data_IF_915856165053
#
_entry.id   IF_915856165053
#
_cell.length_a   1.000
_cell.length_b   1.000
_cell.length_c   1.000
_cell.angle_alpha   90.00
_cell.angle_beta   90.00
_cell.angle_gamma   90.00
#
_symmetry.space_group_name_H-M   'P 1'
#
loop_
_entity.id
_entity.type
_entity.pdbx_description
1 polymer ?
#
# COMPACT_ATOMS: atom_id res chain seq x y z
N UNK A 1 -48.53 -39.18 63.26
CA UNK A 1 -47.71 -38.16 62.64
C UNK A 1 -48.54 -37.41 61.49
N UNK A 2 -48.87 -36.03 61.37
CA UNK A 2 -49.54 -35.36 60.66
C UNK A 2 -49.60 -34.76 59.30
N UNK A 3 -49.93 -35.82 58.66
CA UNK A 3 -49.18 -36.64 56.76
C UNK A 3 -49.42 -34.90 56.40
N UNK A 4 -50.43 -34.10 56.68
CA UNK A 4 -50.48 -32.40 55.85
C UNK A 4 -49.27 -31.71 56.39
N UNK A 5 -48.84 -32.06 57.37
CA UNK A 5 -47.46 -31.19 58.14
C UNK A 5 -46.44 -31.91 57.44
N UNK A 6 -46.31 -32.97 56.76
CA UNK A 6 -45.10 -33.47 55.76
C UNK A 6 -45.57 -33.43 54.73
N UNK A 7 -46.31 -33.45 54.10
CA UNK A 7 -46.61 -32.81 52.65
C UNK A 7 -46.52 -31.08 52.20
N UNK A 8 -46.96 -30.60 53.33
CA UNK A 8 -46.45 -28.91 53.21
C UNK A 8 -44.66 -29.21 52.84
N UNK A 9 -43.76 -29.30 54.38
CA UNK A 9 -42.70 -29.63 54.28
C UNK A 9 -41.74 -29.96 52.63
N UNK A 10 -42.34 -31.22 52.42
CA UNK A 10 -41.84 -31.87 51.16
C UNK A 10 -42.21 -30.65 50.05
N UNK A 11 -43.52 -30.29 50.15
CA UNK A 11 -43.67 -29.26 49.23
C UNK A 11 -42.72 -27.67 48.86
N UNK A 12 -42.75 -27.52 50.21
CA UNK A 12 -41.67 -26.40 50.34
C UNK A 12 -39.78 -26.79 49.59
N UNK A 13 -39.71 -27.65 50.53
CA UNK A 13 -38.36 -28.45 50.40
C UNK A 13 -38.01 -28.71 48.38
N UNK A 14 -39.32 -29.21 47.86
CA UNK A 14 -39.10 -29.26 46.36
C UNK A 14 -39.01 -27.79 46.01
N UNK A 15 -40.14 -26.83 46.26
CA UNK A 15 -39.66 -25.54 45.24
C UNK A 15 -38.54 -24.98 45.70
N UNK A 16 -38.13 -25.10 46.82
CA UNK A 16 -36.68 -24.58 46.94
C UNK A 16 -35.48 -25.74 46.27
N UNK A 17 -35.68 -26.93 46.12
CA UNK A 17 -34.99 -27.61 45.38
C UNK A 17 -35.33 -27.06 43.47
N UNK A 18 -36.59 -26.68 43.24
CA UNK A 18 -36.51 -26.60 41.81
C UNK A 18 -36.26 -25.02 41.54
N UNK A 19 -36.26 -23.92 42.64
CA UNK A 19 -35.48 -22.73 42.41
C UNK A 19 -33.78 -22.91 42.55
N UNK A 20 -33.15 -23.36 42.96
CA UNK A 20 -31.88 -23.81 43.16
C UNK A 20 -31.48 -24.36 41.72
N UNK A 21 -32.09 -25.27 41.26
CA UNK A 21 -31.82 -25.83 39.73
C UNK A 21 -32.10 -24.37 38.80
N UNK A 22 -33.24 -24.08 38.84
CA UNK A 22 -33.46 -22.65 37.68
C UNK A 22 -32.15 -21.70 38.14
N UNK A 23 -31.74 -21.34 39.36
CA UNK A 23 -30.58 -20.68 39.16
C UNK A 23 -28.89 -20.96 38.91
N UNK A 24 -28.98 -22.36 38.89
CA UNK A 24 -27.83 -23.13 38.20
C UNK A 24 -27.85 -23.14 36.74
N UNK A 25 -28.85 -23.66 36.50
CA UNK A 25 -29.05 -23.47 34.73
C UNK A 25 -29.20 -22.44 34.13
N UNK A 26 -30.00 -21.45 35.24
CA UNK A 26 -29.42 -19.43 34.45
C UNK A 26 -27.83 -19.34 34.32
N UNK A 27 -27.05 -19.51 35.37
CA UNK A 27 -25.70 -19.30 35.43
C UNK A 27 -24.76 -20.43 34.22
N UNK A 28 -25.38 -21.41 34.31
CA UNK A 28 -24.05 -22.38 32.98
C UNK A 28 -24.72 -21.69 31.99
N UNK A 29 -26.06 -20.85 31.52
CA UNK A 29 -26.68 -20.68 30.13
C UNK A 29 -25.57 -19.27 29.75
N UNK A 30 -25.61 -18.22 30.87
CA UNK A 30 -24.85 -16.90 30.70
C UNK A 30 -23.23 -17.51 30.48
N UNK A 31 -22.74 -18.07 31.15
CA UNK A 31 -21.36 -18.90 30.75
C UNK A 31 -21.06 -19.28 29.47
N UNK A 32 -22.12 -20.32 28.86
CA UNK A 32 -22.13 -20.78 27.36
C UNK A 32 -22.47 -19.43 26.54
N UNK A 33 -23.34 -18.72 26.79
CA UNK A 33 -23.49 -17.58 25.77
C UNK A 33 -22.16 -16.35 25.72
N UNK A 34 -21.51 -16.64 27.13
CA UNK A 34 -20.49 -15.53 27.09
C UNK A 34 -19.41 -16.45 26.31
N UNK A 35 -19.44 -17.75 26.48
CA UNK A 35 -18.15 -18.73 25.57
C UNK A 35 -18.13 -18.17 24.42
N UNK A 36 -19.40 -18.54 23.39
CA UNK A 36 -20.23 -18.58 22.13
C UNK A 36 -19.57 -16.55 21.61
N UNK A 37 -20.43 -15.81 22.47
CA UNK A 37 -19.57 -14.78 22.15
C UNK A 37 -18.18 -14.17 22.15
N UNK A 38 -17.82 -15.02 22.91
CA UNK A 38 -16.53 -14.45 22.88
C UNK A 38 -15.26 -15.90 21.58
N UNK A 39 -15.56 -16.42 21.59
CA UNK A 39 -15.50 -17.67 20.32
C UNK A 39 -15.53 -16.90 18.39
N UNK A 40 -17.03 -16.60 18.98
CA UNK A 40 -17.40 -15.20 17.67
C UNK A 40 -17.18 -14.21 17.59
N UNK A 41 -16.55 -13.36 19.00
CA UNK A 41 -15.21 -12.09 18.91
C UNK A 41 -14.14 -13.13 18.56
N UNK A 42 -13.96 -13.25 17.36
CA UNK A 42 -13.17 -13.73 16.54
C UNK A 42 -11.94 -13.04 17.29
N UNK A 43 -10.92 -12.38 17.84
CA UNK A 43 -9.93 -11.80 17.84
C UNK A 43 -9.51 -11.53 15.80
N UNK A 44 -10.12 -9.88 15.53
CA UNK A 44 -9.56 -9.63 14.21
C UNK A 44 -8.06 -9.75 14.98
N UNK A 45 -7.73 -10.85 14.27
CA UNK A 45 -6.19 -10.61 13.85
C UNK A 45 -5.43 -9.31 13.07
N UNK A 46 -5.33 -8.15 13.77
CA UNK A 46 -4.98 -7.33 12.97
C UNK A 46 -4.32 -7.67 11.96
N UNK A 47 -4.59 -7.83 11.03
CA UNK A 47 -3.93 -7.97 9.35
C UNK A 47 -3.07 -7.38 9.44
N UNK A 48 -1.48 -7.60 9.34
CA UNK A 48 -0.24 -7.10 9.60
C UNK A 48 -0.21 -6.93 7.62
N UNK A 49 -0.84 -5.63 6.55
CA UNK A 49 -1.31 -4.76 6.03
C UNK A 49 0.21 -4.80 4.78
N UNK A 50 0.60 -5.25 4.18
CA UNK A 50 2.29 -5.06 3.53
C UNK A 50 1.97 -3.64 2.97
N UNK A 51 1.89 -2.52 3.28
CA UNK A 51 2.18 -1.05 3.38
C UNK A 51 3.54 -0.33 4.28
N UNK A 52 3.72 0.47 2.62
CA UNK A 52 5.49 0.81 3.25
C UNK A 52 4.59 2.13 4.65
N UNK A 53 5.25 1.83 5.51
CA UNK A 53 4.95 2.91 6.99
C UNK A 53 5.42 4.12 6.54
N UNK A 54 4.76 4.85 7.06
CA UNK A 54 5.24 6.61 7.29
C UNK A 54 6.33 6.30 7.34
N UNK A 55 7.34 7.66 7.62
CA UNK A 55 8.50 8.38 7.92
C UNK A 55 8.92 8.54 9.48
N UNK A 56 7.61 9.25 9.89
CA UNK A 56 7.57 9.19 11.05
C UNK A 56 7.84 7.78 11.85
N UNK A 57 7.07 6.58 11.30
CA UNK A 57 6.35 5.62 12.33
C UNK A 57 7.69 4.94 12.06
N UNK A 58 8.79 4.97 10.50
CA UNK A 58 9.77 4.41 10.59
C UNK A 58 10.83 4.76 12.20
N UNK A 59 11.12 6.35 11.37
CA UNK A 59 11.73 6.75 12.55
C UNK A 59 11.91 6.40 14.05
N UNK A 60 10.80 6.29 14.39
CA UNK A 60 10.46 5.93 15.83
C UNK A 60 11.02 4.51 16.02
N UNK A 61 10.45 4.24 15.12
CA UNK A 61 11.11 2.35 15.13
C UNK A 61 12.75 1.96 15.66
N UNK A 62 13.25 3.16 14.49
CA UNK A 62 15.00 3.15 14.38
C UNK A 62 15.47 3.72 15.87
N UNK A 63 15.24 4.76 15.69
CA UNK A 63 15.55 5.20 17.35
C UNK A 63 15.40 4.10 18.76
N UNK A 64 14.11 3.20 18.65
CA UNK A 64 14.17 2.21 19.45
C UNK A 64 15.18 1.09 18.87
N UNK A 65 16.26 1.10 17.92
CA UNK A 65 16.36 0.02 17.38
C UNK A 65 15.71 -1.46 16.77
N UNK A 66 14.81 -0.84 16.40
CA UNK A 66 13.49 -2.01 16.66
C UNK A 66 13.40 -1.65 14.59
N UNK A 67 13.08 -2.75 14.05
CA UNK A 67 12.25 -2.85 12.54
C UNK A 67 11.05 -3.43 12.93
N UNK A 68 10.32 -3.24 11.64
CA UNK A 68 8.98 -3.96 12.00
C UNK A 68 8.48 -4.32 9.93
N UNK A 69 10.03 -3.56 9.17
CA UNK A 69 9.34 -3.97 7.60
C UNK A 69 10.98 -4.65 7.59
N UNK A 70 10.93 -5.37 6.99
CA UNK A 70 11.79 -6.20 5.96
C UNK A 70 11.22 -6.49 3.92
N UNK A 71 12.62 -5.95 3.20
CA UNK A 71 12.52 -6.29 2.10
C UNK A 71 12.34 -7.34 1.60
N UNK A 72 12.04 -7.69 0.43
CA UNK A 72 11.27 -9.07 -0.32
C UNK A 72 11.73 -8.27 -1.29
N UNK A 73 11.91 -9.72 -2.58
CA UNK A 73 12.02 -9.23 -3.88
C UNK A 73 11.13 -10.29 -5.09
N UNK A 74 10.54 -9.57 -6.04
CA UNK A 74 9.71 -10.30 -7.15
C UNK A 74 10.50 -10.71 -7.99
N UNK A 75 9.80 -11.61 -9.09
CA UNK A 75 10.98 -12.09 -9.96
C UNK A 75 11.10 -11.33 -10.98
N UNK A 76 12.76 -11.26 -11.76
CA UNK A 76 13.04 -10.52 -12.03
C UNK A 76 12.53 -10.64 -13.88
N UNK A 77 13.13 -9.37 -14.43
CA UNK A 77 12.03 -9.50 -15.95
C UNK A 77 13.63 -8.81 -16.48
N UNK A 78 13.35 -9.14 -17.79
CA UNK A 78 14.82 -9.00 -18.78
C UNK A 78 13.68 -7.48 -19.22
N UNK A 79 14.96 -6.53 -19.11
CA UNK A 79 14.55 -5.27 -20.37
C UNK A 79 15.64 -4.77 -20.96
N UNK A 80 16.67 -5.28 -21.09
CA UNK A 80 17.63 -4.92 -22.20
C UNK A 80 18.45 -6.47 -22.66
N UNK A 81 18.18 -7.09 -23.81
CA UNK A 81 18.46 -8.26 -24.11
C UNK A 81 19.93 -8.27 -24.97
N UNK A 82 20.29 -7.05 -25.00
CA UNK A 82 21.76 -6.61 -25.86
C UNK A 82 22.93 -6.58 -24.52
N UNK A 83 22.29 -6.03 -23.55
CA UNK A 83 23.10 -6.03 -22.14
C UNK A 83 22.87 -7.01 -21.30
N UNK A 84 22.09 -7.83 -21.63
CA UNK A 84 21.45 -8.54 -20.41
C UNK A 84 20.58 -7.96 -18.75
N UNK A 85 20.17 -6.53 -19.19
CA UNK A 85 19.74 -5.85 -17.95
C UNK A 85 18.26 -6.66 -17.46
N UNK A 86 18.16 -7.12 -16.49
CA UNK A 86 17.18 -7.63 -15.54
C UNK A 86 16.58 -6.41 -14.17
N UNK A 87 15.40 -6.33 -14.32
CA UNK A 87 14.68 -5.57 -13.60
C UNK A 87 14.09 -6.42 -12.29
N UNK A 88 14.57 -5.73 -11.36
CA UNK A 88 14.11 -6.95 -10.15
C UNK A 88 12.81 -5.98 -9.04
N UNK A 89 11.96 -6.05 -9.14
CA UNK A 89 10.82 -5.63 -8.25
C UNK A 89 11.79 -5.74 -6.72
N UNK A 90 11.44 -4.53 -5.96
CA UNK A 90 12.02 -4.77 -4.31
C UNK A 90 10.65 -4.77 -3.65
N UNK A 91 9.94 -5.47 -3.13
CA UNK A 91 8.90 -5.15 -2.31
C UNK A 91 9.09 -4.98 -0.62
N UNK A 92 8.19 -5.47 0.23
CA UNK A 92 7.70 -5.28 1.58
C UNK A 92 6.95 -6.69 2.05
N UNK A 93 7.65 -7.13 3.90
CA UNK A 93 6.76 -7.75 4.13
C UNK A 93 6.78 -6.93 5.30
N UNK A 94 5.79 -6.76 6.38
CA UNK A 94 5.22 -5.89 7.31
C UNK A 94 5.53 -7.08 8.49
N UNK A 95 5.98 -7.29 9.48
CA UNK A 95 6.16 -8.24 11.00
C UNK A 95 5.36 -8.02 11.84
N UNK A 96 4.46 -9.07 12.28
CA UNK A 96 3.61 -8.72 13.18
C UNK A 96 4.08 -8.14 14.73
N UNK A 97 5.41 -8.79 14.51
CA UNK A 97 5.90 -8.07 16.07
C UNK A 97 7.11 -7.16 15.51
N UNK A 98 7.88 -6.19 15.87
CA UNK A 98 9.02 -5.36 15.97
C UNK A 98 9.94 -5.73 16.31
N UNK A 99 11.19 -6.34 15.56
CA UNK A 99 12.76 -6.83 16.04
C UNK A 99 13.42 -6.55 16.01
N UNK A 100 14.65 -6.55 17.08
CA UNK A 100 16.05 -5.57 16.76
C UNK A 100 16.44 -5.76 15.43
N UNK A 101 17.20 -4.35 15.43
CA UNK A 101 17.74 -4.25 14.11
C UNK A 101 19.21 -5.00 14.15
N UNK A 102 19.84 -5.43 15.35
CA UNK A 102 21.04 -6.14 15.43
C UNK A 102 21.34 -7.10 15.13
N UNK A 103 20.49 -7.86 14.65
CA UNK A 103 20.22 -9.31 13.86
C UNK A 103 20.84 -9.53 12.39
N UNK A 104 21.29 -8.04 12.22
CA UNK A 104 21.92 -8.15 10.39
C UNK A 104 20.93 -8.83 9.82
N UNK A 105 21.45 -8.98 8.25
CA UNK A 105 21.43 -10.06 7.01
C UNK A 105 20.75 -11.29 7.27
N UNK A 106 21.32 -11.90 8.73
CA UNK A 106 20.59 -13.60 9.32
C UNK A 106 19.53 -13.39 9.68
N UNK A 107 18.63 -12.20 10.12
CA UNK A 107 17.16 -11.93 10.25
C UNK A 107 16.50 -12.06 8.87
N UNK A 108 16.97 -11.59 7.62
CA UNK A 108 16.18 -11.82 6.08
C UNK A 108 16.58 -12.87 5.64
N UNK A 109 17.65 -13.63 6.21
CA UNK A 109 18.00 -15.55 5.58
C UNK A 109 16.80 -16.40 6.75
N UNK A 110 15.93 -15.56 7.54
CA UNK A 110 15.22 -16.69 8.69
C UNK A 110 13.88 -17.37 7.58
N UNK A 111 14.52 -18.13 6.94
CA UNK A 111 13.43 -18.94 5.98
C UNK A 111 12.49 -20.22 6.53
N UNK A 112 12.05 -19.24 6.96
CA UNK A 112 10.61 -19.85 7.70
C UNK A 112 10.12 -21.28 7.36
N UNK A 113 10.85 -22.39 8.70
CA UNK A 113 11.29 -23.67 8.36
C UNK A 113 9.84 -24.15 7.62
N UNK A 114 9.70 -24.48 6.60
CA UNK A 114 8.74 -25.10 5.49
C UNK A 114 7.78 -26.66 5.63
N UNK A 115 7.51 -26.22 7.24
CA UNK A 115 6.59 -27.02 7.61
C UNK A 115 5.25 -26.61 6.40
N UNK A 116 4.71 -27.37 6.01
CA UNK A 116 3.39 -27.36 4.55
C UNK A 116 2.40 -26.74 5.64
N UNK A 117 2.63 -25.31 5.44
CA UNK A 117 1.84 -24.32 5.86
C UNK A 117 1.23 -23.65 4.66
N UNK A 118 0.11 -23.97 3.99
CA UNK A 118 -0.32 -23.57 2.34
C UNK A 118 -0.57 -21.96 3.40
N UNK A 119 0.20 -21.20 3.39
CA UNK A 119 0.59 -19.78 4.06
C UNK A 119 -0.79 -19.34 2.56
N UNK A 120 -1.76 -19.07 2.24
CA UNK A 120 -2.61 -18.22 1.24
C UNK A 120 -1.78 -17.81 0.67
N UNK A 121 -1.43 -17.37 -0.71
CA UNK A 121 -1.03 -16.43 -1.45
C UNK A 121 -2.27 -15.26 -1.40
N UNK A 122 -2.41 -14.71 -0.04
CA UNK A 122 -3.18 -13.75 0.09
C UNK A 122 -2.59 -12.47 0.47
N UNK A 123 -1.58 -12.22 0.90
CA UNK A 123 -1.08 -11.49 1.10
C UNK A 123 -0.42 -10.59 0.07
N UNK A 124 -1.55 -9.84 -0.74
CA UNK A 124 -0.73 -8.90 -1.78
C UNK A 124 -0.21 -7.77 -1.08
N UNK A 125 0.73 -6.94 -1.99
CA UNK A 125 1.36 -5.68 -1.44
C UNK A 125 0.35 -4.64 -2.02
N UNK A 126 -0.05 -3.56 -1.03
CA UNK A 126 -0.48 -2.78 -1.80
C UNK A 126 -0.08 -1.78 -2.51
N UNK A 127 1.20 -1.63 -3.10
CA UNK A 127 2.08 -1.28 -3.60
C UNK A 127 2.37 -2.41 -4.55
N UNK A 128 2.87 -1.85 -5.57
CA UNK A 128 4.02 -2.87 -6.52
C UNK A 128 5.64 -2.97 -6.35
N UNK A 129 5.81 -2.28 -5.53
CA UNK A 129 7.39 -2.38 -4.86
C UNK A 129 7.49 -1.03 -4.56
N UNK A 130 8.40 -1.54 -3.57
CA UNK A 130 9.27 0.04 -3.00
C UNK A 130 10.78 0.50 -3.42
N UNK A 131 11.25 -0.23 -4.31
CA UNK A 131 12.49 0.29 -5.13
C UNK A 131 12.28 -0.64 -6.16
N UNK A 132 13.62 -0.69 -7.25
CA UNK A 132 13.50 -1.11 -8.26
C UNK A 132 15.27 -1.39 -8.48
N UNK A 133 16.08 -2.84 -8.67
CA UNK A 133 17.04 -3.29 -8.92
C UNK A 133 17.58 -3.08 -10.34
N UNK A 134 18.58 -2.65 -10.82
CA UNK A 134 18.81 -3.20 -12.06
C UNK A 134 20.26 -3.73 -11.91
N UNK A 135 19.54 -5.25 -12.36
CA UNK A 135 20.96 -6.04 -12.34
C UNK A 135 21.49 -6.74 -13.75
N UNK A 136 22.94 -6.01 -13.96
CA UNK A 136 23.48 -6.36 -15.19
C UNK A 136 24.52 -7.53 -15.24
N UNK A 137 23.91 -8.66 -15.99
CA UNK A 137 24.09 -9.98 -15.41
C UNK A 137 25.49 -10.26 -16.62
N UNK A 138 25.90 -9.59 -17.06
CA UNK A 138 27.02 -9.59 -17.98
C UNK A 138 28.22 -9.21 -16.84
N UNK A 139 28.17 -8.12 -16.35
CA UNK A 139 29.03 -7.44 -15.15
C UNK A 139 28.75 -7.74 -13.78
N UNK A 140 27.56 -8.94 -13.57
CA UNK A 140 27.42 -9.12 -12.32
C UNK A 140 27.11 -7.93 -11.21
N UNK A 141 26.76 -6.87 -11.69
CA UNK A 141 26.52 -5.65 -10.84
C UNK A 141 25.13 -5.71 -10.45
N UNK A 142 24.79 -4.64 -8.95
CA UNK A 142 23.42 -4.30 -9.37
C UNK A 142 23.11 -3.14 -8.36
N UNK A 143 22.64 -2.37 -9.11
CA UNK A 143 21.94 -0.93 -8.95
C UNK A 143 20.51 -1.05 -8.67
N UNK A 144 20.18 0.18 -7.90
CA UNK A 144 19.05 0.46 -7.25
C UNK A 144 18.95 1.51 -7.94
N UNK A 145 17.24 1.66 -8.18
CA UNK A 145 17.14 3.12 -9.21
C UNK A 145 16.80 4.47 -8.23
N UNK A 146 16.29 4.07 -7.37
CA UNK A 146 16.29 5.65 -6.21
C UNK A 146 16.76 5.09 -4.79
N UNK A 147 16.98 6.78 -4.38
CA UNK A 147 17.68 6.52 -3.20
C UNK A 147 16.84 7.22 -1.89
N UNK A 148 15.78 7.15 -1.99
CA UNK A 148 15.29 8.01 -1.13
C UNK A 148 13.76 7.08 -1.23
N UNK A 149 13.09 6.92 -0.02
CA UNK A 149 12.08 6.10 0.19
C UNK A 149 10.79 6.18 -0.63
N UNK A 150 10.12 5.52 -1.44
CA UNK A 150 9.18 5.49 -2.12
C UNK A 150 8.23 4.16 -2.23
N UNK A 151 6.85 4.31 -3.08
CA UNK A 151 6.13 3.37 -3.27
C UNK A 151 6.20 3.70 -5.17
N UNK A 152 6.10 2.80 -5.77
CA UNK A 152 5.92 2.46 -6.85
C UNK A 152 4.90 1.57 -7.01
N UNK A 153 3.43 1.77 -7.89
CA UNK A 153 2.87 1.06 -8.91
C UNK A 153 3.44 0.18 -9.75
N UNK A 154 2.46 -0.41 -10.67
CA UNK A 154 2.60 -0.91 -12.12
C UNK A 154 3.71 -0.09 -12.56
N UNK A 155 4.68 -0.79 -13.39
CA UNK A 155 5.12 0.23 -14.33
C UNK A 155 5.52 -0.09 -15.48
N UNK A 156 5.90 0.75 -16.19
CA UNK A 156 5.69 0.73 -18.18
C UNK A 156 7.54 0.76 -18.16
N UNK A 157 8.08 0.01 -19.70
CA UNK A 157 8.93 -0.16 -20.05
C UNK A 157 9.18 0.65 -21.50
N UNK A 158 9.80 1.60 -21.46
CA UNK A 158 9.82 2.54 -22.81
C UNK A 158 10.97 2.62 -23.94
N UNK A 159 10.85 1.75 -24.97
CA UNK A 159 11.56 1.58 -25.81
C UNK A 159 12.65 2.47 -26.82
N UNK A 160 13.27 3.84 -26.20
CA UNK A 160 13.46 4.84 -27.39
C UNK A 160 14.78 4.11 -28.26
N UNK A 161 15.22 5.22 -29.05
CA UNK A 161 16.64 4.70 -29.84
C UNK A 161 17.50 4.96 -29.30
N UNK A 162 17.81 5.42 -27.89
CA UNK A 162 19.13 5.30 -27.51
C UNK A 162 19.37 5.33 -25.91
N UNK A 163 17.90 4.92 -25.35
CA UNK A 163 17.42 5.22 -23.99
C UNK A 163 16.06 3.74 -23.74
N UNK A 164 16.57 3.41 -22.66
CA UNK A 164 15.44 2.33 -21.78
C UNK A 164 14.94 4.10 -20.53
N UNK A 165 13.46 3.74 -20.70
CA UNK A 165 13.05 4.66 -19.51
C UNK A 165 11.87 3.49 -18.82
N UNK A 166 12.28 3.70 -18.02
CA UNK A 166 11.33 2.97 -16.92
C UNK A 166 10.40 4.30 -15.91
N UNK A 167 8.81 4.27 -16.07
CA UNK A 167 7.87 5.03 -15.69
C UNK A 167 6.99 4.15 -14.94
N UNK A 168 6.57 5.10 -13.79
CA UNK A 168 5.87 4.66 -13.05
C UNK A 168 5.29 5.41 -12.19
N UNK A 169 3.66 5.47 -11.37
CA UNK A 169 3.18 6.48 -10.95
C UNK A 169 3.54 6.08 -9.56
N UNK A 170 4.26 6.98 -8.29
CA UNK A 170 4.92 6.87 -7.34
C UNK A 170 4.30 7.51 -5.82
N UNK A 171 4.72 7.53 -4.86
CA UNK A 171 4.68 8.61 -4.17
C UNK A 171 5.94 8.50 -2.81
N UNK A 172 6.38 9.26 -2.25
CA UNK A 172 7.43 9.79 -1.40
C UNK A 172 6.85 9.46 -0.12
N UNK A 173 5.68 10.00 0.00
CA UNK A 173 5.44 11.03 1.28
C UNK A 173 3.64 10.47 1.73
N UNK A 174 3.42 10.34 2.66
CA UNK A 174 2.02 9.69 3.24
C UNK A 174 1.19 11.22 3.21
N UNK A 175 0.62 11.39 2.71
CA UNK A 175 -0.28 12.56 1.75
C UNK A 175 -1.83 12.80 2.78
N UNK A 176 -2.05 12.02 2.87
CA UNK A 176 -3.69 11.63 3.83
C UNK A 176 -3.52 11.97 5.13
N UNK A 177 -2.26 11.57 5.59
CA UNK A 177 -1.38 11.63 7.23
C UNK A 177 -1.91 10.12 7.63
N UNK A 178 -2.13 9.24 7.46
CA UNK A 178 -2.75 7.85 7.66
C UNK A 178 -2.22 6.77 8.63
N UNK A 179 -0.61 7.35 8.48
CA UNK A 179 0.64 6.55 9.05
C UNK A 179 1.43 5.83 8.09
N UNK A 180 0.37 5.89 6.55
CA UNK A 180 1.13 4.84 5.52
C UNK A 180 1.23 5.37 4.09
N UNK A 181 1.98 4.94 3.70
CA UNK A 181 2.01 5.22 1.92
C UNK A 181 1.44 4.20 1.54
N UNK A 182 0.67 4.68 1.08
CA UNK A 182 -0.42 3.72 0.04
C UNK A 182 -0.83 4.10 -1.28
N UNK A 183 -1.60 2.90 -2.02
CA UNK A 183 -1.55 3.69 -3.61
C UNK A 183 -2.58 5.29 -3.51
N UNK A 184 -2.81 5.52 -2.66
CA UNK A 184 -4.27 7.00 -2.34
C UNK A 184 -3.15 7.86 -2.46
N UNK A 185 -1.67 7.51 -2.24
CA UNK A 185 -0.79 8.74 -2.24
C UNK A 185 0.18 9.36 -3.45
N UNK A 186 0.13 7.98 -4.18
CA UNK A 186 0.54 8.17 -5.87
C UNK A 186 0.20 9.38 -6.56
N UNK A 187 0.77 10.73 -5.99
CA UNK A 187 0.37 11.69 -6.94
C UNK A 187 1.63 12.47 -8.07
N UNK A 188 2.70 11.42 -8.50
CA UNK A 188 3.61 11.88 -8.82
C UNK A 188 4.27 10.62 -9.86
N UNK A 189 4.43 10.98 -11.19
CA UNK A 189 5.55 10.00 -12.23
C UNK A 189 6.80 10.31 -12.05
N UNK A 190 7.51 9.31 -12.24
CA UNK A 190 8.70 8.85 -12.11
C UNK A 190 9.27 7.91 -13.70
N UNK A 191 10.49 8.63 -13.24
CA UNK A 191 11.32 8.42 -14.62
C UNK A 191 11.98 8.31 -14.80
N UNK A 192 13.05 7.17 -14.79
CA UNK A 192 14.05 6.84 -14.93
C UNK A 192 14.54 6.31 -15.94
N UNK A 193 16.36 6.80 -16.75
CA UNK A 193 16.66 6.72 -17.64
C UNK A 193 17.90 5.46 -17.30
N UNK A 194 18.00 4.52 -18.38
CA UNK A 194 19.23 3.79 -18.24
C UNK A 194 20.32 4.23 -18.86
N UNK A 195 20.33 5.18 -19.93
CA UNK A 195 21.46 5.87 -20.25
C UNK A 195 22.10 6.85 -19.43
N UNK A 196 21.14 7.34 -18.84
CA UNK A 196 21.64 8.67 -17.81
C UNK A 196 21.69 8.33 -16.42
N UNK A 197 20.89 6.86 -15.52
CA UNK A 197 20.65 6.27 -14.67
C UNK A 197 20.51 7.32 -13.60
N UNK A 198 19.23 8.17 -13.79
CA UNK A 198 19.18 9.46 -13.10
C UNK A 198 17.05 8.68 -13.30
N UNK A 199 16.54 9.27 -11.69
CA UNK A 199 15.25 8.83 -11.48
C UNK A 199 14.34 10.76 -11.55
N UNK A 200 14.03 11.25 -12.67
CA UNK A 200 13.16 12.32 -12.68
C UNK A 200 11.65 12.03 -12.05
N UNK A 201 11.67 12.91 -11.23
CA UNK A 201 10.12 13.57 -11.25
C UNK A 201 9.19 14.08 -11.10
N UNK A 202 7.87 13.83 -12.05
CA UNK A 202 7.02 14.71 -12.96
C UNK A 202 5.63 14.98 -11.92
N UNK A 203 5.98 16.38 -11.14
CA UNK A 203 4.96 16.45 -10.27
C UNK A 203 4.50 17.95 -10.29
N UNK A 204 3.44 18.14 -9.94
CA UNK A 204 2.78 19.60 -9.66
C UNK A 204 1.69 19.91 -8.77
N UNK A 205 2.33 21.23 -7.66
CA UNK A 205 1.39 21.49 -6.82
C UNK A 205 -0.37 21.28 -7.18
N UNK A 206 -0.75 20.98 -5.53
CA UNK A 206 -2.30 20.69 -5.40
C UNK A 206 -2.97 20.09 -7.40
N UNK A 207 -1.83 18.92 -7.46
CA UNK A 207 -2.42 17.15 -8.67
C UNK A 207 -2.24 16.71 -8.27
N UNK A 208 -2.61 15.67 -9.25
CA UNK A 208 -2.63 14.35 -8.58
C UNK A 208 -2.27 13.78 -10.19
N UNK A 209 -1.05 13.03 -10.35
CA UNK A 209 -0.62 12.16 -11.71
C UNK A 209 -2.03 11.15 -11.66
N UNK A 210 -3.23 10.96 -12.89
CA UNK A 210 -3.81 10.43 -13.04
C UNK A 210 -3.63 8.58 -14.00
N UNK A 211 -2.84 9.52 -15.06
CA UNK A 211 -2.61 8.96 -16.28
C UNK A 211 -1.42 9.60 -16.96
N UNK A 212 -0.87 8.77 -17.82
CA UNK A 212 0.38 9.29 -18.84
C UNK A 212 0.03 8.63 -20.13
N UNK A 213 0.85 8.76 -21.26
CA UNK A 213 0.90 8.68 -22.21
C UNK A 213 2.23 8.67 -23.23
N UNK A 214 2.83 7.67 -23.50
CA UNK A 214 4.21 8.20 -24.18
C UNK A 214 4.24 8.58 -25.49
N UNK A 215 4.69 9.60 -26.26
CA UNK A 215 5.14 9.97 -27.85
C UNK A 215 6.63 9.47 -27.90
N UNK A 216 6.82 9.04 -28.75
CA UNK A 216 8.02 7.99 -28.81
C UNK A 216 8.74 8.77 -29.78
N UNK A 217 8.29 9.37 -30.60
CA UNK A 217 8.59 10.22 -31.70
C UNK A 217 9.52 11.24 -31.70
N UNK A 218 8.69 12.15 -30.25
CA UNK A 218 8.93 13.13 -29.81
C UNK A 218 9.73 13.55 -28.64
N UNK A 219 9.62 12.44 -27.66
CA UNK A 219 10.29 12.70 -26.79
C UNK A 219 9.54 12.52 -25.51
N UNK A 220 8.22 12.89 -25.49
CA UNK A 220 7.24 13.33 -24.80
C UNK A 220 6.43 12.78 -24.36
N UNK A 221 6.05 13.03 -23.05
CA UNK A 221 4.79 12.34 -22.15
C UNK A 221 3.56 13.28 -22.07
N UNK A 222 2.46 12.92 -22.35
CA UNK A 222 1.17 13.18 -21.85
C UNK A 222 1.17 13.09 -20.63
N UNK A 223 0.64 13.73 -19.94
CA UNK A 223 0.32 13.67 -18.17
C UNK A 223 -0.94 14.44 -17.72
N UNK A 224 -1.97 12.91 -17.85
CA UNK A 224 -3.01 13.65 -17.09
C UNK A 224 -3.32 14.01 -16.16
N UNK A 225 -2.85 15.27 -15.20
CA UNK A 225 -3.49 16.08 -13.97
C UNK A 225 -5.00 15.65 -13.34
N UNK A 226 -4.96 15.39 -12.21
CA UNK A 226 -6.02 15.60 -11.28
C UNK A 226 -6.19 16.90 -10.55
N UNK A 227 -6.78 17.86 -10.33
CA UNK A 227 -6.91 18.87 -9.80
C UNK A 227 -7.21 19.14 -8.39
N UNK A 228 -6.65 19.25 -7.78
CA UNK A 228 -7.18 19.67 -6.26
C UNK A 228 -7.93 21.13 -5.67
N UNK A 229 -9.16 21.17 -6.30
CA UNK A 229 -9.68 22.27 -6.27
C UNK A 229 -9.72 23.08 -5.28
N UNK A 230 -10.08 21.98 -4.16
CA UNK A 230 -10.73 22.61 -2.72
C UNK A 230 -9.59 22.47 -1.95
N UNK A 231 -7.91 21.63 -2.06
CA UNK A 231 -6.84 22.15 -1.51
C UNK A 231 -6.82 21.10 -0.37
N UNK A 232 -7.60 20.13 -0.04
CA UNK A 232 -7.49 19.02 0.94
C UNK A 232 -7.02 17.59 0.55
N UNK A 233 -6.04 18.29 -0.20
CA UNK A 233 -4.93 17.14 -0.60
C UNK A 233 -5.17 15.67 -0.80
N UNK A 234 -6.54 15.85 -1.56
CA UNK A 234 -6.97 14.45 -2.12
C UNK A 234 -7.64 15.11 -3.69
N UNK A 235 -7.73 13.80 -4.81
CA UNK A 235 -8.18 14.22 -5.81
C UNK A 235 -9.34 13.84 -5.82
N UNK A 236 -10.77 13.86 -6.43
CA UNK A 236 -11.78 13.27 -6.34
C UNK A 236 -12.53 13.77 -7.66
N UNK A 237 -12.28 12.40 -8.54
CA UNK A 237 -12.42 13.07 -9.80
C UNK A 237 -13.62 13.17 -10.56
N UNK A 238 -15.26 12.82 -9.36
CA UNK A 238 -16.41 13.39 -9.80
C UNK A 238 -16.98 14.55 -9.88
N UNK A 239 -16.44 15.59 -8.90
CA UNK A 239 -15.96 16.58 -8.12
C UNK A 239 -15.31 17.45 -8.87
N UNK A 240 -13.50 17.30 -9.10
CA UNK A 240 -13.18 17.95 -9.17
C UNK A 240 -12.14 18.11 -10.75
N UNK A 241 -12.18 18.90 -11.52
CA UNK A 241 -11.50 19.01 -12.59
C UNK A 241 -10.16 18.61 -13.12
N UNK A 242 -9.96 18.14 -14.24
CA UNK A 242 -8.42 17.49 -14.64
C UNK A 242 -7.91 18.18 -15.80
N UNK A 243 -6.77 18.11 -15.97
CA UNK A 243 -5.77 19.06 -16.87
C UNK A 243 -4.79 18.22 -17.69
N UNK A 244 -4.78 17.93 -18.91
CA UNK A 244 -3.49 17.19 -19.70
C UNK A 244 -2.12 18.52 -20.45
N UNK A 245 -1.24 17.93 -19.37
CA UNK A 245 -0.46 18.69 -19.44
C UNK A 245 0.78 17.71 -20.62
N UNK A 246 1.91 18.51 -21.42
CA UNK A 246 3.25 17.64 -21.77
C UNK A 246 4.60 18.17 -20.97
N UNK A 247 5.34 17.02 -21.18
CA UNK A 247 6.40 16.52 -20.31
C UNK A 247 7.26 16.40 -21.12
N UNK A 248 8.32 17.01 -21.48
CA UNK A 248 9.56 16.88 -22.10
C UNK A 248 10.46 16.56 -21.49
N UNK A 249 11.05 14.79 -21.97
CA UNK A 249 12.43 14.14 -21.51
C UNK A 249 13.43 14.63 -21.29
N UNK A 250 14.01 15.43 -22.58
CA UNK A 250 15.09 16.14 -22.68
C UNK A 250 15.41 17.59 -21.82
N UNK A 251 14.21 18.21 -21.83
CA UNK A 251 14.85 19.28 -21.27
C UNK A 251 13.74 19.43 -19.91
N UNK A 252 13.33 19.01 -19.44
CA UNK A 252 12.36 18.84 -17.79
C UNK A 252 11.20 18.98 -18.14
N UNK A 253 10.84 20.04 -19.24
CA UNK A 253 9.83 21.15 -19.28
C UNK A 253 8.29 20.41 -19.10
N UNK A 254 7.53 21.09 -18.41
CA UNK A 254 6.05 20.78 -17.96
C UNK A 254 5.23 21.99 -18.82
N UNK A 255 4.58 21.79 -19.55
CA UNK A 255 4.03 22.74 -20.18
C UNK A 255 1.97 22.15 -20.69
N UNK A 256 0.86 23.44 -20.84
CA UNK A 256 0.03 22.87 -20.91
C UNK A 256 -0.17 22.33 -22.31
N UNK A 257 -0.88 21.52 -22.61
CA UNK A 257 -1.58 20.99 -23.54
C UNK A 257 -2.27 21.90 -23.88
N UNK A 258 -3.29 22.14 -23.47
CA UNK A 258 -4.18 23.05 -24.31
C UNK A 258 -4.03 24.73 -23.83
N UNK A 259 -4.11 25.39 -25.16
CA UNK A 259 -3.84 26.60 -24.58
C UNK A 259 -5.21 27.65 -23.66
N UNK A 260 -4.82 28.29 -22.37
CA UNK A 260 -5.61 28.88 -21.86
C UNK A 260 -7.01 29.47 -22.39
N UNK A 261 -6.02 30.32 -23.39
CA UNK A 261 -7.79 30.71 -24.03
C UNK A 261 -8.38 29.81 -24.43
N UNK A 262 -8.26 28.74 -25.59
CA UNK A 262 -9.03 27.85 -25.73
C UNK A 262 -9.68 27.09 -24.79
N UNK A 263 -8.93 26.94 -23.48
CA UNK A 263 -9.91 26.60 -22.53
C UNK A 263 -10.84 27.46 -21.83
N UNK A 264 -10.59 28.95 -21.57
CA UNK A 264 -11.96 30.27 -21.84
C UNK A 264 -12.96 30.17 -22.97
N UNK A 265 -12.83 29.78 -23.98
CA UNK A 265 -13.67 29.74 -25.03
C UNK A 265 -14.96 28.60 -24.82
N UNK A 266 -14.17 27.70 -24.85
CA UNK A 266 -14.60 26.23 -24.34
C UNK A 266 -15.84 26.54 -22.94
N UNK A 267 -15.07 27.12 -21.95
CA UNK A 267 -16.10 27.15 -20.85
C UNK A 267 -17.07 28.69 -20.99
N UNK A 268 -16.57 29.29 -21.99
CA UNK A 268 -17.71 30.26 -22.66
C UNK A 268 -19.16 29.56 -23.04
N UNK A 269 -18.79 28.64 -24.09
CA UNK A 269 -19.47 27.48 -24.37
C UNK A 269 -20.35 27.19 -23.37
N UNK A 270 -20.10 26.43 -22.48
CA UNK A 270 -21.04 25.68 -21.15
C UNK A 270 -21.30 26.49 -20.52
N UNK A 271 -20.98 27.61 -19.88
CA UNK A 271 -21.60 28.44 -19.35
C UNK A 271 -22.71 29.57 -20.29
N UNK A 272 -22.85 28.97 -21.55
CA UNK A 272 -23.84 29.92 -22.20
C UNK A 272 -23.58 31.38 -22.50
N UNK A 273 -22.25 32.35 -22.56
CA UNK A 273 -21.83 33.38 -22.64
C UNK A 273 -20.60 33.77 -23.99
#
# INVERSE_FOLDING_TARGET
MDIESVKNYNQKMLAIFSTLIVIIVSIGLVVLIWTIVREFNFSEVRKTENVLMSDERAEQLAQENLRQQIISYDFPRLIDTTKLIYLIPVTIRTLDEPEPTDYGVLGLLDTYDSRKSRIPNKYSFYGTFINLILYDNLNNKSYKIANQRMVGNNYDIEYLNDDILIIFKGAERDTDNDGRITMNDLKSLFIYSLKEKELKVVTKENTTVLNYEMIREKNEILVLFGIDRNKDNQFIGYKEPTRVMKYNIKTGDLLDLVEPSLETEIQRIVDRR
#
